data_IF_172103195474
#
_entry.id   IF_172103195474
#
_cell.length_a   1.000
_cell.length_b   1.000
_cell.length_c   1.000
_cell.angle_alpha   90.00
_cell.angle_beta   90.00
_cell.angle_gamma   90.00
#
_symmetry.space_group_name_H-M   'P 1'
#
loop_
_entity.id
_entity.type
_entity.pdbx_description
1 polymer ?
#
# COMPACT_ATOMS: atom_id res chain seq x y z
N UNK A 1 25.94 -12.56 2.72
CA UNK A 1 25.37 -10.94 3.38
C UNK A 1 23.77 -10.99 2.44
N UNK A 2 22.89 -11.67 3.06
CA UNK A 2 21.32 -11.00 1.79
C UNK A 2 20.89 -9.45 1.81
N UNK A 3 21.43 -9.21 0.65
CA UNK A 3 21.67 -7.43 -0.03
C UNK A 3 20.10 -7.11 0.60
N UNK A 4 20.00 -5.97 1.17
CA UNK A 4 18.69 -4.98 1.36
C UNK A 4 18.45 -4.73 -0.38
N UNK A 5 17.12 -5.21 -0.57
CA UNK A 5 17.38 -4.49 -2.37
C UNK A 5 16.29 -3.44 -2.49
N UNK A 6 16.42 -2.23 -2.79
CA UNK A 6 15.06 -1.02 -3.02
C UNK A 6 14.25 -1.61 -4.01
N UNK A 7 13.21 -1.01 -3.63
CA UNK A 7 12.11 -1.58 -5.17
C UNK A 7 11.38 -0.04 -5.36
N UNK A 8 11.40 0.22 -6.84
CA UNK A 8 10.81 1.35 -6.91
C UNK A 8 9.67 1.19 -7.77
N UNK A 9 8.37 1.73 -7.83
CA UNK A 9 7.59 1.47 -8.88
C UNK A 9 8.22 2.26 -10.21
N UNK A 10 7.45 2.16 -11.19
CA UNK A 10 7.31 3.12 -12.50
C UNK A 10 7.01 4.43 -12.36
N UNK A 11 7.04 5.18 -12.94
CA UNK A 11 6.95 6.84 -13.02
C UNK A 11 7.71 7.78 -11.83
N UNK A 12 6.83 9.05 -11.80
CA UNK A 12 7.44 10.06 -10.40
C UNK A 12 6.77 9.84 -9.40
N UNK A 13 7.27 10.13 -8.14
CA UNK A 13 6.58 9.45 -6.94
C UNK A 13 7.25 10.66 -6.00
N UNK A 14 7.14 12.00 -6.18
CA UNK A 14 7.45 12.90 -5.30
C UNK A 14 7.90 12.63 -3.62
N UNK A 15 6.52 11.84 -3.12
CA UNK A 15 6.91 11.87 -1.73
C UNK A 15 8.03 10.76 -1.38
N UNK A 16 8.68 10.15 -2.45
CA UNK A 16 9.69 9.00 -1.20
C UNK A 16 11.15 9.99 -2.09
N UNK A 17 11.20 10.83 -2.93
CA UNK A 17 11.97 11.78 -3.39
C UNK A 17 12.49 12.59 -2.21
N UNK A 18 11.12 12.92 -1.83
CA UNK A 18 11.05 14.45 -0.77
C UNK A 18 11.35 13.80 0.65
N UNK A 19 10.56 12.93 1.02
CA UNK A 19 10.93 12.08 2.57
C UNK A 19 11.80 11.15 2.53
N UNK A 20 12.81 10.91 1.58
CA UNK A 20 13.78 9.99 1.27
C UNK A 20 14.15 8.57 2.40
N UNK A 21 12.68 8.08 1.42
CA UNK A 21 11.99 6.32 2.16
C UNK A 21 11.97 5.97 0.65
N UNK A 22 12.38 4.33 1.02
CA UNK A 22 12.27 3.18 -0.06
C UNK A 22 11.14 2.82 -0.32
N UNK A 23 10.12 2.82 -1.50
CA UNK A 23 8.93 2.02 -1.88
C UNK A 23 8.58 0.81 -1.11
N UNK A 24 9.15 -0.13 -1.18
CA UNK A 24 9.74 -1.15 -0.79
C UNK A 24 11.29 -1.47 -0.91
N UNK A 25 11.57 -2.65 0.06
CA UNK A 25 12.53 -3.40 0.62
C UNK A 25 12.37 -5.18 0.26
N UNK A 26 13.11 -5.59 -0.26
CA UNK A 26 13.42 -7.00 -0.85
C UNK A 26 14.05 -7.25 0.18
N UNK A 27 13.71 -8.30 0.98
CA UNK A 27 14.80 -8.94 2.27
C UNK A 27 14.57 -10.64 2.48
N UNK A 28 15.45 -11.40 2.22
CA UNK A 28 14.69 -13.12 2.92
C UNK A 28 13.69 -13.29 2.18
N UNK A 29 13.55 -13.33 1.37
CA UNK A 29 12.33 -13.76 0.60
C UNK A 29 10.97 -13.26 0.74
N UNK A 30 11.15 -11.77 1.17
CA UNK A 30 9.73 -11.02 1.18
C UNK A 30 10.14 -9.94 1.16
N UNK A 31 8.56 -9.11 0.16
CA UNK A 31 8.84 -7.80 0.28
C UNK A 31 7.99 -6.62 0.97
N UNK A 32 8.81 -5.80 1.67
CA UNK A 32 8.69 -5.03 2.76
C UNK A 32 8.26 -3.93 2.02
N UNK A 33 6.68 -3.58 2.10
CA UNK A 33 6.09 -2.10 1.63
C UNK A 33 5.77 -1.30 2.41
N UNK A 34 6.06 -0.13 2.08
CA UNK A 34 6.12 0.94 3.10
C UNK A 34 4.38 1.23 2.86
N UNK A 35 4.13 2.26 3.64
CA UNK A 35 2.70 2.57 3.54
C UNK A 35 1.79 3.27 2.47
N UNK A 36 1.02 2.79 1.54
CA UNK A 36 0.56 2.97 0.34
C UNK A 36 -0.54 4.14 0.70
N UNK A 37 -0.36 5.40 -0.30
CA UNK A 37 -1.65 5.98 0.22
C UNK A 37 -2.03 6.99 -1.14
N UNK A 38 -3.51 7.08 -1.09
CA UNK A 38 -3.76 7.85 -2.58
C UNK A 38 -3.15 9.20 -2.55
N UNK A 39 -1.62 9.16 -3.30
CA UNK A 39 -1.20 10.11 -3.80
C UNK A 39 -1.01 10.61 -5.09
N UNK A 40 -1.43 11.44 -5.65
CA UNK A 40 -1.40 11.97 -6.86
C UNK A 40 0.83 12.02 -7.24
N UNK A 41 0.83 12.14 -8.38
CA UNK A 41 2.14 12.33 -8.85
C UNK A 41 3.19 13.13 -8.22
N UNK A 42 2.16 14.36 -7.58
CA UNK A 42 3.02 15.44 -6.79
C UNK A 42 2.76 15.53 -5.74
N UNK A 43 2.29 14.02 -5.33
CA UNK A 43 2.79 13.94 -3.43
C UNK A 43 1.56 14.06 -2.69
N UNK A 44 0.25 15.41 -3.75
CA UNK A 44 -0.93 15.58 -3.06
C UNK A 44 -1.79 14.35 -2.92
N UNK A 45 -2.77 14.54 -1.65
CA UNK A 45 -3.88 13.53 -1.62
C UNK A 45 -5.01 13.81 -2.68
N UNK A 46 -5.77 12.38 -3.30
CA UNK A 46 -6.57 12.37 -3.85
C UNK A 46 -7.89 12.58 -2.84
N UNK A 47 -8.46 14.06 -3.15
CA UNK A 47 -9.72 14.45 -2.59
C UNK A 47 -10.78 13.53 -1.90
N UNK A 48 -11.51 12.98 -2.98
CA UNK A 48 -12.64 12.41 -2.72
C UNK A 48 -12.28 10.60 -2.06
N UNK A 49 -12.61 10.52 -0.74
CA UNK A 49 -12.04 9.24 -0.08
C UNK A 49 -12.30 7.99 -0.95
N UNK A 50 -13.16 7.41 -1.48
CA UNK A 50 -13.10 6.19 -2.26
C UNK A 50 -12.42 6.33 -3.42
N UNK A 51 -12.24 7.16 -4.21
CA UNK A 51 -10.77 6.92 -5.41
C UNK A 51 -9.54 7.40 -4.15
N UNK A 52 -9.59 7.97 -3.29
CA UNK A 52 -8.01 8.32 -2.24
C UNK A 52 -8.23 6.60 -2.06
N UNK A 53 -8.87 6.03 -1.67
CA UNK A 53 -8.81 4.35 -1.27
C UNK A 53 -7.98 3.23 -2.38
N UNK A 54 -8.96 3.57 -3.67
CA UNK A 54 -8.39 3.03 -4.98
C UNK A 54 -7.29 3.25 -5.57
N UNK A 55 -6.47 5.12 -5.22
CA UNK A 55 -5.88 5.42 -5.53
C UNK A 55 -3.99 4.67 -4.72
N UNK A 56 -4.69 4.51 -3.45
CA UNK A 56 -3.93 3.90 -2.57
C UNK A 56 -3.53 2.67 -3.16
N UNK A 57 -4.68 1.75 -3.32
CA UNK A 57 -4.09 0.23 -4.31
C UNK A 57 -3.82 0.35 -5.46
N UNK A 58 -3.80 1.63 -6.15
CA UNK A 58 -2.98 1.16 -7.22
C UNK A 58 -1.48 2.24 -7.15
N UNK A 59 -1.36 2.74 -6.45
CA UNK A 59 0.25 2.66 -6.20
C UNK A 59 0.82 2.00 -5.62
N UNK A 60 0.00 0.90 -4.70
CA UNK A 60 0.20 -0.08 -4.05
C UNK A 60 0.81 -1.22 -4.93
N UNK A 61 -0.12 -1.73 -5.76
CA UNK A 61 0.04 -2.57 -7.23
C UNK A 61 0.81 -2.40 -8.25
N UNK A 62 1.80 -1.08 -8.35
CA UNK A 62 2.33 -0.78 -8.73
C UNK A 62 3.61 -0.52 -8.16
N UNK A 63 4.14 -0.68 -6.63
CA UNK A 63 5.29 -0.86 -6.09
C UNK A 63 5.19 -2.87 -6.36
N UNK A 64 4.52 -3.54 -5.75
CA UNK A 64 4.01 -5.18 -6.27
C UNK A 64 4.65 -5.63 -7.39
N UNK A 65 3.43 -4.90 -8.18
CA UNK A 65 4.36 -5.53 -9.64
C UNK A 65 5.94 -5.06 -10.33
N UNK A 66 6.67 -3.59 -9.37
CA UNK A 66 8.21 -3.30 -9.42
C UNK A 66 8.88 -4.57 -8.66
N UNK A 67 8.23 -5.38 -7.96
CA UNK A 67 8.94 -6.40 -7.71
C UNK A 67 8.49 -7.77 -8.39
N UNK A 68 7.84 -7.75 -9.06
CA UNK A 68 7.58 -8.57 -9.55
C UNK A 68 6.25 -10.05 -8.60
N UNK A 69 5.72 -8.94 -8.41
CA UNK A 69 4.22 -9.12 -7.45
C UNK A 69 3.41 -9.02 -7.95
N UNK A 70 2.05 -10.00 -7.51
CA UNK A 70 0.63 -9.27 -7.82
C UNK A 70 0.34 -9.37 -5.95
N UNK A 71 -1.35 -8.51 -6.03
CA UNK A 71 -1.98 -8.72 -4.93
C UNK A 71 -1.92 -10.20 -3.91
N UNK A 72 -2.04 -11.59 -4.92
CA UNK A 72 -2.06 -12.53 -4.51
C UNK A 72 -0.59 -13.28 -3.65
N UNK A 73 0.39 -12.26 -3.89
CA UNK A 73 1.63 -12.54 -2.85
C UNK A 73 1.74 -12.04 -1.14
N UNK A 74 0.71 -11.08 -1.29
CA UNK A 74 0.54 -10.62 -0.36
C UNK A 74 -0.04 -11.50 0.95
N UNK A 75 0.63 -11.44 2.32
CA UNK A 75 0.35 -12.05 3.38
C UNK A 75 0.02 -11.73 4.64
N UNK A 76 0.31 -10.40 4.84
CA UNK A 76 0.15 -9.67 5.91
C UNK A 76 -0.61 -8.21 5.38
N UNK A 77 -1.82 -7.55 5.94
CA UNK A 77 -2.21 -6.46 5.46
C UNK A 77 -2.30 -5.83 6.98
N UNK A 78 -2.21 -4.28 6.90
CA UNK A 78 -2.23 -3.32 7.87
C UNK A 78 -3.30 -2.29 7.32
N UNK A 79 -4.59 -1.76 7.54
CA UNK A 79 -5.23 -0.61 7.26
C UNK A 79 -5.31 0.56 8.74
N UNK A 80 -4.89 1.25 8.16
CA UNK A 80 -4.85 2.87 8.87
C UNK A 80 -5.93 3.53 8.08
N UNK A 81 -6.70 4.16 9.56
CA UNK A 81 -8.20 4.67 8.76
C UNK A 81 -8.09 6.28 9.67
N UNK A 82 -8.12 7.27 9.44
CA UNK A 82 -8.22 8.73 9.64
C UNK A 82 -10.30 8.93 9.87
N UNK A 83 -10.52 8.62 11.08
CA UNK A 83 -12.09 8.92 11.44
C UNK A 83 -12.94 7.66 10.87
N UNK A 84 -12.33 6.96 11.37
CA UNK A 84 -13.06 5.38 10.97
C UNK A 84 -14.61 5.31 11.07
N UNK A 85 -15.37 5.79 12.24
CA UNK A 85 -16.43 6.11 12.67
C UNK A 85 -17.11 6.56 11.07
N UNK A 86 -16.90 7.37 10.60
CA UNK A 86 -17.30 8.30 9.32
C UNK A 86 -16.79 7.15 8.25
N UNK A 87 -15.73 6.64 8.11
CA UNK A 87 -15.15 6.75 6.81
C UNK A 87 -14.96 4.94 6.85
N UNK A 88 -15.23 3.95 7.86
CA UNK A 88 -14.73 2.19 7.65
C UNK A 88 -15.53 1.75 6.57
N UNK A 89 -17.02 1.93 6.35
CA UNK A 89 -17.81 1.19 5.54
C UNK A 89 -17.67 1.81 4.33
N UNK A 90 -17.21 3.03 3.98
CA UNK A 90 -16.44 3.18 2.53
C UNK A 90 -15.39 2.77 2.22
N UNK A 91 -14.54 2.58 2.81
CA UNK A 91 -13.44 1.68 2.35
C UNK A 91 -13.87 0.55 2.16
N UNK A 92 -14.46 -0.42 3.56
CA UNK A 92 -14.67 -2.01 3.39
C UNK A 92 -15.61 -2.27 2.15
N UNK A 93 -15.92 -1.23 1.34
CA UNK A 93 -17.07 -1.38 0.11
C UNK A 93 -16.30 -1.51 -0.82
N UNK A 94 -14.54 -1.04 -1.02
CA UNK A 94 -13.46 -0.86 -2.19
C UNK A 94 -12.84 -2.42 -1.63
N UNK A 95 -12.56 -2.73 -0.46
CA UNK A 95 -11.38 -3.49 -0.54
C UNK A 95 -11.56 -5.05 -1.68
N UNK A 96 -12.69 -5.49 -1.94
CA UNK A 96 -12.87 -6.60 -2.11
C UNK A 96 -12.86 -6.36 -3.57
N UNK A 97 -12.46 -5.31 -4.03
CA UNK A 97 -12.17 -5.19 -5.51
C UNK A 97 -10.73 -5.43 -5.42
N UNK A 98 -10.03 -5.52 -5.27
CA UNK A 98 -8.64 -5.38 -4.91
C UNK A 98 -7.76 -7.29 -4.01
N UNK A 99 -8.62 -8.01 -3.33
CA UNK A 99 -8.30 -9.02 -2.21
C UNK A 99 -7.71 -10.05 -3.33
N UNK A 100 -8.42 -9.94 -4.43
CA UNK A 100 -8.78 -11.63 -5.56
C UNK A 100 -9.94 -12.41 -4.71
N UNK A 101 -9.30 -13.44 -5.04
CA UNK A 101 -9.95 -15.00 -4.40
C UNK A 101 -9.21 -15.06 -3.22
N UNK A 102 -9.95 -16.04 -2.38
CA UNK A 102 -9.31 -17.00 -1.23
C UNK A 102 -8.55 -17.71 -1.89
N UNK A 103 -7.27 -18.25 -0.52
CA UNK A 103 -7.59 -17.84 0.77
C UNK A 103 -7.16 -16.54 0.71
N UNK A 104 -7.83 -15.53 1.57
CA UNK A 104 -7.85 -13.75 1.59
C UNK A 104 -6.34 -13.58 2.27
N UNK A 105 -5.76 -12.75 2.46
CA UNK A 105 -4.43 -11.77 3.29
C UNK A 105 -5.26 -12.16 4.79
N UNK A 106 -4.16 -11.72 6.00
CA UNK A 106 -4.35 -11.66 7.21
C UNK A 106 -4.27 -10.23 7.38
N UNK A 107 -5.51 -9.71 8.34
CA UNK A 107 -5.75 -7.85 7.98
C UNK A 107 -5.94 -7.55 9.60
N UNK A 108 -4.95 -6.49 9.83
CA UNK A 108 -5.37 -5.84 10.96
C UNK A 108 -5.71 -4.41 10.40
N UNK A 109 -7.16 -4.05 11.14
CA UNK A 109 -7.45 -1.85 11.36
C UNK A 109 -7.31 -1.38 12.23
N UNK A 110 -6.69 -0.45 11.45
CA UNK A 110 -6.99 0.56 13.14
C UNK A 110 -6.72 2.11 12.91
N UNK A 111 -7.76 2.60 13.95
CA UNK A 111 -8.03 3.85 13.95
C UNK A 111 -6.66 4.67 14.27
N UNK A 112 -6.40 5.55 13.64
CA UNK A 112 -5.13 6.79 13.56
C UNK A 112 -5.74 8.06 13.60
N UNK A 113 -4.75 9.18 14.34
CA UNK A 113 -5.56 10.69 13.97
C UNK A 113 -4.45 11.46 13.00
N UNK A 114 -3.50 10.67 12.20
CA UNK A 114 -3.02 11.84 11.03
C UNK A 114 -2.17 10.29 10.53
N UNK A 115 -2.25 10.88 9.22
CA UNK A 115 -1.46 10.28 8.47
C UNK A 115 -1.31 11.18 6.91
N UNK A 116 -0.40 12.11 6.98
CA UNK A 116 0.22 13.26 6.40
C UNK A 116 -0.83 13.78 5.34
N UNK A 117 -2.00 14.13 5.90
CA UNK A 117 -2.88 14.38 4.71
C UNK A 117 -3.73 13.98 4.05
N UNK A 118 -3.56 12.81 4.48
CA UNK A 118 -4.47 11.55 3.86
C UNK A 118 -5.59 11.10 4.87
N UNK A 119 -6.55 10.26 4.25
CA UNK A 119 -7.32 9.44 5.06
C UNK A 119 -7.61 7.93 5.63
N UNK A 120 -6.33 7.47 4.09
CA UNK A 120 -6.80 6.17 4.35
C UNK A 120 -5.45 5.54 3.68
N UNK A 121 -4.04 4.81 4.86
CA UNK A 121 -3.03 3.98 4.33
C UNK A 121 -3.11 2.84 4.62
N UNK A 122 -2.52 1.93 3.74
CA UNK A 122 -2.59 0.50 3.56
C UNK A 122 -1.13 0.37 3.21
N UNK A 123 -0.42 -0.77 4.59
CA UNK A 123 0.69 -1.12 4.63
C UNK A 123 1.07 -3.05 4.58
N UNK A 124 1.56 -3.60 3.86
CA UNK A 124 1.56 -4.79 3.43
C UNK A 124 2.66 -5.39 3.71
N UNK A 125 3.08 -6.45 3.81
CA UNK A 125 4.10 -7.69 3.20
C UNK A 125 3.57 -8.46 2.46
N UNK A 126 4.48 -9.16 1.32
CA UNK A 126 4.49 -9.79 0.42
C UNK A 126 5.71 -11.14 0.25
N UNK A 127 5.31 -12.31 -0.12
CA UNK A 127 6.64 -12.91 -0.35
C UNK A 127 6.56 -12.78 -1.84
N UNK A 128 8.07 -13.10 -2.11
CA UNK A 128 8.84 -12.97 -2.89
C UNK A 128 8.55 -14.29 -4.04
N UNK A 129 8.07 -13.90 -5.16
CA UNK A 129 7.73 -15.51 -5.71
C UNK A 129 9.56 -16.18 -5.95
N UNK A 130 8.71 -17.50 -6.11
CA UNK A 130 9.99 -18.51 -6.02
C UNK A 130 10.35 -18.06 -7.49
N UNK A 131 12.16 -18.16 -7.54
CA UNK A 131 12.67 -18.07 -8.64
C UNK A 131 12.69 -19.75 -8.95
#
# INVERSE_FOLDING_TARGET
MTAREAVFPLGRQALYERNRYSPAIKSNGFLFVSGQVGSREDGSPEPELKAQVRLAFDNLNAVLAAAGCTFGDVVDVTLFVVDPESNLDAIWSILPEYWGEAPYPTLTGIGVTLLYGFQFEIKVIARLPCA
#
